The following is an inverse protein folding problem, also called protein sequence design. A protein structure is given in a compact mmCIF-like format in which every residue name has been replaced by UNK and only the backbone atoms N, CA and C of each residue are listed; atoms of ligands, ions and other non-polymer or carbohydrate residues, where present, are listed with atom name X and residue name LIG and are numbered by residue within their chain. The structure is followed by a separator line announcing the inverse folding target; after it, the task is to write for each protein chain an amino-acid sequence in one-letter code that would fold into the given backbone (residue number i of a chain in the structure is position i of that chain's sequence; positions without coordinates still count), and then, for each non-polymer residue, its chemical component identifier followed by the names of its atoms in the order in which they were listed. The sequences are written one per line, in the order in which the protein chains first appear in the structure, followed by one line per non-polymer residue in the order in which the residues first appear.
data_IF_882962091728
#
_entry.id   IF_882962091728
#
_cell.length_a   1.000
_cell.length_b   1.000
_cell.length_c   1.000
_cell.angle_alpha   90.00
_cell.angle_beta   90.00
_cell.angle_gamma   90.00
#
_symmetry.space_group_name_H-M   'P 1'
#
loop_
_entity.id
_entity.type
_entity.pdbx_description
1 polymer ?
#
# COMPACT_ATOMS: atom_id res chain seq x y z
N UNK A 1 3.70 1.32 21.75
CA UNK A 1 3.91 1.29 20.45
C UNK A 1 4.04 -0.11 19.78
N UNK A 2 3.04 -0.27 19.10
CA UNK A 2 3.53 -1.40 17.93
C UNK A 2 4.80 -1.26 17.02
N UNK A 3 5.22 -2.28 17.15
CA UNK A 3 6.71 -2.19 16.67
C UNK A 3 6.24 -2.06 14.42
N UNK A 4 7.25 -1.99 13.49
CA UNK A 4 6.75 -2.09 12.64
C UNK A 4 7.44 -3.91 12.00
N UNK A 5 8.09 -4.37 12.79
CA UNK A 5 8.17 -6.10 13.00
C UNK A 5 6.56 -6.59 13.28
N UNK A 6 5.67 -6.15 14.55
CA UNK A 6 5.05 -6.44 15.18
C UNK A 6 3.16 -6.04 14.21
N UNK A 7 3.58 -4.89 13.57
CA UNK A 7 2.84 -4.60 12.00
C UNK A 7 2.32 -5.70 11.02
N UNK A 8 3.78 -6.21 10.24
CA UNK A 8 3.90 -6.75 9.62
C UNK A 8 3.90 -8.17 9.90
N UNK A 9 3.88 -8.74 11.18
CA UNK A 9 3.30 -9.74 11.57
C UNK A 9 2.24 -10.17 11.40
N UNK A 10 1.13 -9.49 11.99
CA UNK A 10 -0.03 -9.48 12.03
C UNK A 10 -0.54 -9.32 10.66
N UNK A 11 -0.58 -8.85 9.36
CA UNK A 11 -0.76 -8.98 7.99
C UNK A 11 -0.30 -10.48 7.67
N UNK A 12 1.09 -10.96 8.11
CA UNK A 12 1.26 -12.26 7.66
C UNK A 12 0.37 -13.25 8.50
N UNK A 13 0.12 -13.20 9.43
CA UNK A 13 -0.98 -14.29 10.13
C UNK A 13 -2.30 -14.24 10.04
N UNK A 14 -2.40 -12.88 9.53
CA UNK A 14 -4.63 -12.76 8.99
C UNK A 14 -4.31 -12.95 7.57
N UNK A 15 -3.44 -13.78 6.81
CA UNK A 15 -3.30 -14.43 5.43
C UNK A 15 -3.83 -16.06 6.08
N UNK A 16 -4.66 -15.88 4.71
CA UNK A 16 -5.17 -17.90 4.51
C UNK A 16 -3.86 -18.94 4.84
N UNK A 17 -3.84 -19.86 5.44
CA UNK A 17 -3.31 -21.16 5.24
C UNK A 17 -1.77 -21.38 4.55
N UNK A 18 -3.09 -21.28 2.54
CA UNK A 18 -2.53 -22.00 2.06
C UNK A 18 -2.13 -20.88 0.77
N UNK A 19 -1.29 -19.50 1.43
CA UNK A 19 -1.24 -18.47 0.78
C UNK A 19 0.19 -18.87 -0.14
N UNK A 20 0.48 -18.88 -0.95
CA UNK A 20 2.04 -18.86 -1.90
C UNK A 20 3.16 -17.47 -0.73
N UNK A 21 4.01 -18.23 -0.91
CA UNK A 21 5.13 -16.99 -0.64
C UNK A 21 5.55 -15.53 -1.40
N UNK A 22 4.54 -15.34 -3.17
CA UNK A 22 4.61 -14.40 -4.14
C UNK A 22 3.19 -13.65 -3.38
N UNK A 23 2.40 -14.33 -2.91
CA UNK A 23 0.83 -13.71 -2.19
C UNK A 23 1.69 -13.13 -1.00
N UNK A 24 2.38 -13.59 0.22
CA UNK A 24 2.37 -13.17 1.36
C UNK A 24 2.84 -11.83 0.81
N UNK A 25 4.24 -11.50 -0.48
CA UNK A 25 4.82 -10.86 0.00
C UNK A 25 4.31 -9.05 -1.06
N UNK A 26 2.95 -10.22 -1.54
CA UNK A 26 2.11 -9.11 -2.63
C UNK A 26 1.35 -8.15 -1.75
N UNK A 27 0.63 -8.78 -0.56
CA UNK A 27 -0.24 -8.36 0.43
C UNK A 27 0.63 -7.61 1.66
N UNK A 28 2.26 -7.79 2.03
CA UNK A 28 3.09 -6.70 2.73
C UNK A 28 3.23 -5.66 1.60
N UNK A 29 3.19 -5.71 0.33
CA UNK A 29 3.71 -4.26 -0.42
C UNK A 29 2.30 -3.64 -0.51
N UNK A 30 1.23 -3.98 -0.49
CA UNK A 30 0.07 -3.54 -0.64
C UNK A 30 -0.13 -2.82 0.72
N UNK A 31 -0.14 -3.39 2.04
CA UNK A 31 -0.21 -2.81 3.56
C UNK A 31 0.85 -1.46 3.32
N UNK A 32 2.19 -1.64 3.03
CA UNK A 32 2.96 -0.43 3.05
C UNK A 32 2.39 0.44 1.84
N UNK A 33 2.08 0.37 0.90
CA UNK A 33 1.48 1.21 -0.27
C UNK A 33 0.28 2.13 0.02
N UNK A 34 -0.72 1.32 0.98
CA UNK A 34 -1.49 1.77 1.88
C UNK A 34 -1.53 3.03 2.97
N UNK A 35 0.00 2.54 4.06
CA UNK A 35 0.41 3.25 4.80
C UNK A 35 0.82 4.62 4.45
N UNK A 36 1.50 4.68 3.27
CA UNK A 36 2.56 6.02 2.94
C UNK A 36 0.73 6.59 2.10
N UNK A 37 -0.20 5.68 1.41
CA UNK A 37 -0.87 6.82 0.93
C UNK A 37 -1.42 7.43 2.18
N UNK A 38 -1.88 6.92 3.12
CA UNK A 38 -2.39 7.89 4.32
C UNK A 38 -1.24 8.90 5.12
N UNK A 39 -0.56 8.72 4.91
CA UNK A 39 0.74 9.19 5.81
C UNK A 39 0.70 10.43 4.43
N UNK A 40 0.82 10.78 3.29
CA UNK A 40 0.42 11.30 1.91
C UNK A 40 -0.55 12.47 2.24
N UNK A 41 -1.78 11.82 2.36
CA UNK A 41 -2.92 12.23 2.61
C UNK A 41 -2.89 13.07 3.86
N UNK A 42 -2.82 12.82 5.38
CA UNK A 42 -2.36 13.50 6.35
C UNK A 42 -1.47 15.15 6.38
N UNK A 43 -0.37 14.89 5.07
CA UNK A 43 0.45 15.42 5.00
C UNK A 43 -0.17 16.22 4.10
N UNK A 44 -1.22 16.18 3.70
CA UNK A 44 -1.73 16.79 2.11
C UNK A 44 -1.44 16.96 1.17
N UNK A 45 0.22 16.13 1.07
CA UNK A 45 0.40 15.48 -0.89
C UNK A 45 -0.20 14.92 -1.53
N UNK A 46 -1.42 15.34 -1.42
CA UNK A 46 -2.42 14.67 -2.77
C UNK A 46 -2.75 15.79 -3.62
N UNK A 47 -3.38 14.64 -4.93
CA UNK A 47 -3.36 15.61 -6.16
C UNK A 47 -4.88 15.65 -6.20
N UNK A 48 -5.53 16.70 -7.27
CA UNK A 48 -7.09 16.49 -7.42
C UNK A 48 -6.94 15.35 -8.60
N UNK A 49 -8.29 14.48 -8.57
CA UNK A 49 -8.94 14.38 -9.22
C UNK A 49 -8.33 14.21 -10.88
N UNK A 50 -8.63 15.63 -11.12
CA UNK A 50 -8.47 15.87 -12.42
C UNK A 50 -6.91 15.95 -12.79
N UNK A 51 -5.93 16.34 -11.79
CA UNK A 51 -4.88 16.05 -12.04
C UNK A 51 -4.35 14.53 -12.10
N UNK A 52 -4.84 13.77 -11.03
CA UNK A 52 -4.62 12.53 -11.06
C UNK A 52 -4.78 11.29 -12.61
N UNK A 53 -6.19 11.30 -13.02
CA UNK A 53 -6.66 11.73 -14.79
C UNK A 53 -5.29 12.17 -15.78
N UNK A 54 -5.00 13.36 -15.94
CA UNK A 54 -4.04 13.82 -16.40
C UNK A 54 -2.94 12.82 -16.48
N UNK A 55 -2.15 12.56 -15.83
CA UNK A 55 -1.23 11.91 -15.24
C UNK A 55 -1.10 10.10 -15.70
N UNK A 56 -2.11 9.18 -15.65
CA UNK A 56 -2.39 8.17 -15.97
C UNK A 56 -2.69 8.37 -17.83
N UNK A 57 -3.06 9.33 -18.08
CA UNK A 57 -3.15 9.43 -19.59
C UNK A 57 -1.75 9.72 -20.18
N UNK A 58 -1.05 10.01 -19.70
CA UNK A 58 0.92 10.76 -20.12
C UNK A 58 1.41 9.34 -20.37
N UNK A 59 0.88 8.27 -19.28
CA UNK A 59 2.10 6.82 -19.46
C UNK A 59 1.89 6.09 -20.64
N UNK A 60 0.79 6.54 -21.97
CA UNK A 60 0.58 5.72 -23.21
C UNK A 60 1.46 6.37 -24.17
N UNK A 61 2.54 7.23 -23.97
CA UNK A 61 3.04 7.64 -24.42
C UNK A 61 4.57 7.14 -24.79
#
# INVERSE_FOLDING_TARGET
MSTAKDELTRVIQGQPEDSTPEEIVRELAFHIMVERGLADSDAKRTISNKEMGRRIRSWQK
#
